data_IF_650405474609
#
_entry.id   IF_650405474609
#
_cell.length_a   1.000
_cell.length_b   1.000
_cell.length_c   1.000
_cell.angle_alpha   90.00
_cell.angle_beta   90.00
_cell.angle_gamma   90.00
#
_symmetry.space_group_name_H-M   'P 1'
#
loop_
_entity.id
_entity.type
_entity.pdbx_description
1 polymer ?
#
# COMPACT_ATOMS: atom_id res chain seq x y z
N UNK A 1 2.78 13.39 23.94
CA UNK A 1 1.96 12.68 23.03
C UNK A 1 1.18 11.48 23.52
N UNK A 2 0.10 11.13 22.40
CA UNK A 2 -0.60 9.81 22.99
C UNK A 2 0.16 8.47 22.97
N UNK A 3 -0.03 7.62 24.19
CA UNK A 3 0.60 6.35 23.54
C UNK A 3 0.16 5.92 22.75
N UNK A 4 0.85 4.65 21.40
CA UNK A 4 0.28 3.96 20.79
C UNK A 4 -0.84 3.08 21.34
N UNK A 5 -1.20 2.91 22.42
CA UNK A 5 -1.98 2.02 22.90
C UNK A 5 -3.36 2.26 22.88
N UNK A 6 -3.63 4.30 23.48
CA UNK A 6 -4.69 4.89 23.50
C UNK A 6 -5.21 5.29 22.25
N UNK A 7 -3.86 5.26 21.12
CA UNK A 7 -4.18 5.55 19.39
C UNK A 7 -5.12 4.09 18.96
N UNK A 8 -5.03 2.69 19.71
CA UNK A 8 -5.41 1.66 19.29
C UNK A 8 -6.61 1.11 19.87
N UNK A 9 -6.99 1.64 21.15
CA UNK A 9 -8.44 1.92 22.16
C UNK A 9 -9.00 2.50 21.43
N UNK A 10 -8.53 3.99 20.79
CA UNK A 10 -9.54 4.83 19.73
C UNK A 10 -10.19 4.25 18.53
N UNK A 11 -9.26 3.52 17.91
CA UNK A 11 -9.79 2.37 16.59
C UNK A 11 -10.52 1.73 16.92
N UNK A 12 -10.25 0.50 17.96
CA UNK A 12 -11.24 -0.20 18.52
C UNK A 12 -12.53 0.19 18.82
N UNK A 13 -12.48 1.31 19.63
CA UNK A 13 -13.69 1.87 19.80
C UNK A 13 -14.66 2.48 18.43
N UNK A 14 -13.91 3.44 17.95
CA UNK A 14 -14.53 3.54 16.37
C UNK A 14 -15.17 2.74 15.46
N UNK A 15 -14.76 1.69 15.29
CA UNK A 15 -14.61 0.21 14.86
C UNK A 15 -15.77 -0.34 15.40
N UNK A 16 -16.22 -0.32 16.42
CA UNK A 16 -17.24 -1.04 17.04
C UNK A 16 -16.71 -2.13 17.63
N UNK A 17 -15.66 -2.67 17.20
CA UNK A 17 -14.92 -3.81 18.11
C UNK A 17 -14.86 -4.03 19.49
N UNK A 18 -15.26 -5.35 19.70
CA UNK A 18 -15.12 -5.24 21.64
C UNK A 18 -13.89 -5.37 22.06
N UNK A 19 -13.63 -4.74 23.16
CA UNK A 19 -12.82 -4.17 23.51
C UNK A 19 -12.07 -5.44 23.93
N UNK A 20 -10.55 -5.63 24.41
CA UNK A 20 -9.59 -7.31 25.21
C UNK A 20 -10.01 -7.13 26.21
N UNK A 21 -11.06 -8.15 26.92
CA UNK A 21 -11.45 -8.06 28.44
C UNK A 21 -10.57 -7.43 29.23
N UNK A 22 -8.54 -8.13 28.79
CA UNK A 22 -7.93 -7.55 29.69
C UNK A 22 -6.91 -6.56 29.12
N UNK A 23 -6.64 -5.59 29.65
CA UNK A 23 -5.66 -4.31 28.69
C UNK A 23 -4.43 -5.19 29.12
N UNK A 24 -3.71 -5.67 27.55
CA UNK A 24 -2.06 -6.36 27.85
C UNK A 24 -1.36 -5.21 28.79
N UNK A 25 -0.57 -6.26 30.02
CA UNK A 25 0.20 -4.78 30.43
C UNK A 25 1.16 -5.00 29.23
N UNK A 26 1.30 -3.84 28.68
CA UNK A 26 3.07 -3.55 27.96
C UNK A 26 3.70 -3.30 29.09
N UNK A 27 4.28 -4.25 29.71
CA UNK A 27 5.96 -3.47 29.69
C UNK A 27 6.37 -2.82 28.47
N UNK A 28 7.15 -2.33 28.45
CA UNK A 28 8.63 -1.38 27.28
C UNK A 28 9.09 -2.70 26.85
N UNK A 29 8.86 -3.64 26.90
CA UNK A 29 9.65 -4.82 26.00
C UNK A 29 9.78 -4.71 24.67
N UNK A 30 10.99 -4.39 24.44
CA UNK A 30 11.31 -4.33 23.19
C UNK A 30 11.09 -5.78 22.39
N UNK A 31 10.29 -6.09 23.16
CA UNK A 31 9.65 -7.89 22.03
C UNK A 31 8.99 -7.32 20.96
N UNK A 32 9.77 -8.80 20.06
CA UNK A 32 9.79 -8.51 18.88
C UNK A 32 8.03 -7.97 18.36
N UNK A 33 6.44 -8.44 19.15
CA UNK A 33 5.13 -8.25 19.08
C UNK A 33 5.04 -6.66 19.05
N UNK A 34 5.77 -5.99 19.68
CA UNK A 34 5.67 -4.60 19.84
C UNK A 34 6.55 -4.07 18.52
N UNK A 35 7.67 -3.95 18.45
CA UNK A 35 8.27 -3.65 17.16
C UNK A 35 7.08 -4.17 15.96
N UNK A 36 6.95 -5.19 15.73
CA UNK A 36 6.01 -5.64 14.61
C UNK A 36 4.60 -4.82 14.51
N UNK A 37 4.00 -4.72 15.65
CA UNK A 37 2.64 -3.93 15.85
C UNK A 37 2.75 -2.46 15.50
N UNK A 38 4.30 -1.67 16.08
CA UNK A 38 4.70 -0.41 15.88
C UNK A 38 5.14 0.26 14.18
N UNK A 39 6.09 -0.79 13.50
CA UNK A 39 6.24 -0.96 12.47
C UNK A 39 5.42 -1.16 11.52
N UNK A 40 4.23 -1.81 11.48
CA UNK A 40 3.14 -2.18 10.27
C UNK A 40 2.87 -0.93 10.77
N UNK A 41 2.28 -0.21 11.68
CA UNK A 41 1.72 1.22 12.13
C UNK A 41 1.96 1.95 11.36
N UNK A 42 3.20 2.18 11.76
CA UNK A 42 4.40 3.38 10.78
C UNK A 42 4.25 3.00 9.11
N UNK A 43 4.09 1.69 8.71
CA UNK A 43 3.93 1.10 7.05
C UNK A 43 2.48 1.58 6.84
N UNK A 44 1.41 1.21 7.46
CA UNK A 44 0.40 1.58 7.60
C UNK A 44 0.11 3.17 6.67
N UNK A 45 0.67 4.42 8.02
CA UNK A 45 0.33 5.67 7.87
C UNK A 45 0.99 6.50 6.65
N UNK A 46 2.54 5.58 6.00
CA UNK A 46 3.27 5.95 4.92
C UNK A 46 2.54 5.73 3.28
N UNK A 47 1.91 4.41 3.59
CA UNK A 47 1.11 4.23 2.15
C UNK A 47 0.07 4.01 1.69
N UNK A 48 -1.01 4.84 3.66
CA UNK A 48 -2.47 4.88 3.16
C UNK A 48 -3.21 3.29 3.24
N UNK A 49 -2.29 2.28 3.26
CA UNK A 49 -3.02 1.18 3.00
C UNK A 49 -3.81 0.51 4.24
N UNK A 50 -4.77 -0.07 3.92
CA UNK A 50 -5.16 -0.87 5.46
C UNK A 50 -4.54 -2.25 6.05
N UNK A 51 -4.28 -2.28 7.54
CA UNK A 51 -4.17 -3.64 7.77
C UNK A 51 -4.49 -4.55 6.94
N UNK A 52 -5.48 -4.66 6.18
CA UNK A 52 -6.35 -6.14 5.81
C UNK A 52 -5.90 -6.34 3.86
N UNK A 53 -5.35 -5.20 3.97
CA UNK A 53 -4.97 -5.00 2.16
C UNK A 53 -2.87 -5.59 2.74
N UNK A 54 -2.52 -4.96 3.62
CA UNK A 54 -1.10 -5.14 4.10
C UNK A 54 -1.04 -7.00 4.35
N UNK A 55 -1.83 -7.18 5.15
CA UNK A 55 -1.86 -8.88 5.50
C UNK A 55 -2.45 -10.07 4.48
N UNK A 56 -3.11 -9.10 3.42
CA UNK A 56 -3.21 -10.05 2.39
C UNK A 56 -2.00 -9.89 1.58
N UNK A 57 -1.11 -8.94 1.26
CA UNK A 57 0.04 -9.28 0.32
C UNK A 57 1.31 -9.80 1.08
N UNK A 58 1.03 -9.26 2.46
CA UNK A 58 2.30 -9.80 2.86
C UNK A 58 1.75 -10.19 4.58
N UNK A 59 1.61 -11.57 4.62
CA UNK A 59 1.37 -12.25 5.95
C UNK A 59 2.10 -11.94 7.27
N UNK A 60 1.43 -11.72 8.00
CA UNK A 60 1.99 -11.16 9.27
C UNK A 60 3.22 -11.98 10.28
N UNK A 61 2.99 -13.29 9.83
CA UNK A 61 4.50 -14.18 9.87
C UNK A 61 5.52 -14.16 9.31
N UNK A 62 5.37 -13.70 7.74
CA UNK A 62 6.58 -13.19 7.02
C UNK A 62 7.05 -12.04 7.70
N UNK A 63 5.74 -10.79 8.02
CA UNK A 63 6.73 -9.52 9.12
C UNK A 63 7.28 -9.85 10.11
N UNK A 64 7.18 -10.85 10.79
CA UNK A 64 7.63 -11.53 11.80
C UNK A 64 9.25 -11.82 11.94
N UNK A 65 8.94 -12.19 10.35
CA UNK A 65 10.68 -12.48 10.35
C UNK A 65 11.66 -11.79 9.72
N UNK A 66 10.96 -9.87 9.82
CA UNK A 66 11.69 -9.37 8.96
C UNK A 66 12.31 -8.56 10.32
N UNK A 67 11.42 -8.90 12.08
CA UNK A 67 12.48 -8.12 12.95
C UNK A 67 14.06 -8.42 13.29
N UNK A 68 14.62 -9.47 12.89
CA UNK A 68 16.07 -10.02 13.25
C UNK A 68 16.90 -9.13 12.71
N UNK A 69 16.18 -8.73 11.43
CA UNK A 69 17.23 -7.91 10.38
C UNK A 69 17.39 -6.22 10.32
N UNK A 70 16.37 -5.79 10.70
CA UNK A 70 15.24 -4.82 11.16
C UNK A 70 15.19 -4.15 12.34
N UNK A 71 15.53 -4.38 13.12
CA UNK A 71 14.61 -3.68 14.53
C UNK A 71 15.68 -2.67 14.90
N UNK A 72 16.97 -3.26 14.55
CA UNK A 72 17.93 -1.94 15.12
C UNK A 72 18.20 -1.25 13.60
N UNK A 73 17.74 -1.30 12.62
CA UNK A 73 17.88 -0.23 11.52
C UNK A 73 17.26 0.91 11.48
N UNK A 74 17.16 1.41 10.72
CA UNK A 74 15.90 2.95 10.40
C UNK A 74 14.79 2.40 9.55
N UNK A 75 14.02 2.97 10.20
CA UNK A 75 12.55 2.22 9.78
C UNK A 75 12.41 2.20 8.52
N UNK A 76 13.51 3.89 7.84
CA UNK A 76 12.95 3.63 6.10
C UNK A 76 13.39 2.16 5.59
N UNK A 77 14.13 1.76 6.01
CA UNK A 77 14.78 0.22 5.50
C UNK A 77 13.76 -0.60 5.39
N UNK A 78 13.49 -0.74 6.56
CA UNK A 78 11.71 -2.01 7.04
C UNK A 78 10.63 -1.58 5.87
N UNK A 79 10.75 0.02 5.95
CA UNK A 79 9.61 0.38 4.62
C UNK A 79 9.70 -0.32 3.27
N UNK A 80 11.39 0.25 2.99
CA UNK A 80 11.97 -0.28 1.79
C UNK A 80 11.48 -1.58 1.31
N UNK A 81 11.66 -2.65 2.59
CA UNK A 81 11.61 -4.07 2.20
C UNK A 81 10.42 -4.30 2.08
N UNK A 82 9.07 -3.90 3.11
CA UNK A 82 7.44 -3.90 2.69
C UNK A 82 7.21 -3.38 1.16
N UNK A 83 7.80 -2.37 0.94
CA UNK A 83 7.36 -2.03 -0.61
C UNK A 83 7.88 -2.98 -1.32
N UNK A 84 9.03 -3.41 -1.25
CA UNK A 84 9.27 -4.82 -2.55
C UNK A 84 8.84 -5.70 -2.14
N UNK A 85 8.21 -6.37 -1.08
CA UNK A 85 7.28 -7.32 -1.03
C UNK A 85 5.74 -7.32 -0.92
N UNK A 86 5.35 -6.42 -1.29
CA UNK A 86 4.28 -5.36 -1.42
C UNK A 86 3.82 -5.89 -3.17
N UNK A 87 5.17 -5.52 -3.67
CA UNK A 87 4.92 -5.03 -4.94
C UNK A 87 4.81 -6.79 -5.88
N UNK A 88 6.04 -7.64 -5.19
CA UNK A 88 6.25 -9.04 -5.01
C UNK A 88 4.97 -9.83 -5.11
N UNK A 89 3.72 -9.70 -4.31
CA UNK A 89 2.52 -9.78 -3.96
C UNK A 89 1.80 -9.44 -5.11
N UNK A 90 1.81 -7.97 -5.52
CA UNK A 90 0.89 -7.62 -5.97
C UNK A 90 1.85 -7.17 -7.53
N UNK A 91 1.94 -8.37 -8.24
CA UNK A 91 2.81 -8.28 -9.92
C UNK A 91 1.97 -7.07 -10.61
N UNK A 92 0.44 -6.25 -11.11
CA UNK A 92 0.08 -6.01 -11.95
C UNK A 92 -0.38 -4.50 -10.94
N UNK A 93 -0.09 -3.88 -11.52
CA UNK A 93 -0.67 -2.19 -11.26
C UNK A 93 -1.98 -1.89 -11.63
N UNK A 94 -2.59 -1.11 -10.58
CA UNK A 94 -4.01 -0.74 -10.85
C UNK A 94 -4.38 -0.31 -12.32
N UNK A 95 -4.07 0.93 -13.08
CA UNK A 95 -3.70 0.83 -14.41
C UNK A 95 -3.74 -0.39 -15.44
N UNK A 96 -3.32 -1.64 -15.44
CA UNK A 96 -3.26 -2.72 -16.26
C UNK A 96 -4.67 -3.23 -15.57
N UNK A 97 -4.72 -3.44 -14.39
CA UNK A 97 -6.30 -4.35 -13.95
C UNK A 97 -7.20 -3.77 -14.11
N UNK A 98 -7.60 -2.38 -14.43
CA UNK A 98 -8.47 -1.61 -14.95
C UNK A 98 -9.05 -1.87 -16.56
N UNK A 99 -7.41 -1.32 -16.70
CA UNK A 99 -7.55 -2.02 -18.58
C UNK A 99 -8.24 -2.94 -19.05
N UNK A 100 -7.78 -4.17 -18.17
CA UNK A 100 -8.27 -5.38 -18.01
C UNK A 100 -9.35 -5.72 -17.97
N UNK A 101 -9.90 -5.26 -16.78
CA UNK A 101 -11.35 -5.37 -16.44
C UNK A 101 -12.34 -4.48 -17.47
N UNK A 102 -11.96 -3.19 -18.49
CA UNK A 102 -12.88 -2.72 -19.12
C UNK A 102 -12.24 -3.66 -20.48
N UNK A 103 -11.55 -4.81 -20.83
CA UNK A 103 -10.91 -5.70 -22.24
C UNK A 103 -10.80 -4.84 -23.25
N UNK A 104 -9.76 -3.71 -22.19
CA UNK A 104 -8.87 -2.75 -23.33
C UNK A 104 -7.69 -3.43 -23.71
N UNK A 105 -7.10 -3.19 -24.84
CA UNK A 105 -5.59 -3.45 -25.10
C UNK A 105 -4.96 -2.04 -24.90
N UNK A 106 -3.61 -2.42 -24.78
CA UNK A 106 -2.93 -1.23 -24.56
C UNK A 106 -2.85 0.07 -25.80
N UNK A 107 -3.28 -0.73 -27.38
CA UNK A 107 -3.00 0.47 -28.07
C UNK A 107 -4.81 1.73 -27.99
N UNK A 108 -5.55 0.35 -27.83
CA UNK A 108 -7.01 0.92 -27.60
C UNK A 108 -6.90 1.68 -26.47
N UNK A 109 -6.12 1.33 -25.27
CA UNK A 109 -6.78 2.23 -24.63
C UNK A 109 -5.94 3.92 -25.04
N UNK A 110 -4.37 3.51 -25.62
CA UNK A 110 -4.25 4.56 -26.02
C UNK A 110 -4.75 5.74 -27.35
N UNK A 111 -5.06 4.76 -28.13
CA UNK A 111 -6.15 5.34 -29.52
C UNK A 111 -7.64 6.21 -28.38
N UNK A 112 -8.03 5.91 -27.38
CA UNK A 112 -9.09 6.37 -26.91
C UNK A 112 -8.47 7.52 -26.17
N UNK A 113 -7.72 7.40 -24.89
CA UNK A 113 -7.10 8.10 -24.23
C UNK A 113 -6.33 9.73 -24.72
N UNK A 114 -6.04 9.10 -26.09
CA UNK A 114 -4.99 10.31 -26.66
C UNK A 114 -3.60 10.08 -25.98
N UNK A 115 -3.28 9.18 -25.27
CA UNK A 115 -2.07 8.98 -24.08
C UNK A 115 -1.17 7.82 -25.15
N UNK A 116 0.11 8.43 -25.37
CA UNK A 116 0.93 7.12 -26.55
C UNK A 116 1.02 5.62 -25.46
N UNK A 117 0.98 4.88 -26.74
CA UNK A 117 0.78 3.30 -26.14
C UNK A 117 2.36 3.21 -25.52
N UNK A 118 2.94 3.66 -25.78
CA UNK A 118 4.42 3.69 -24.50
C UNK A 118 4.46 4.30 -23.08
N UNK A 119 3.88 5.85 -23.09
CA UNK A 119 3.77 5.89 -21.64
C UNK A 119 2.57 4.67 -20.71
N UNK A 120 1.71 4.35 -21.57
CA UNK A 120 0.68 3.41 -20.78
C UNK A 120 1.63 1.92 -20.44
N UNK A 121 2.37 1.50 -21.39
CA UNK A 121 3.43 0.23 -21.17
C UNK A 121 4.48 0.81 -19.78
N UNK A 122 5.12 2.15 -20.10
CA UNK A 122 5.87 2.35 -19.36
C UNK A 122 5.35 2.25 -17.67
N UNK A 123 3.99 2.92 -17.71
CA UNK A 123 3.42 2.76 -15.92
C UNK A 123 2.96 1.65 -15.97
N UNK A 124 2.58 0.63 -16.74
CA UNK A 124 2.16 -0.47 -16.57
C UNK A 124 3.60 -1.47 -16.27
N UNK A 125 4.43 -1.70 -16.72
CA UNK A 125 5.86 -2.23 -16.11
C UNK A 125 6.46 -1.59 -15.33
N UNK A 126 5.91 -0.71 -14.81
CA UNK A 126 6.44 0.26 -12.85
C UNK A 126 7.68 1.15 -13.63
N UNK A 127 8.37 1.42 -15.22
CA UNK A 127 9.49 1.96 -15.59
C UNK A 127 9.31 3.70 -15.25
N UNK A 128 8.12 3.97 -15.31
CA UNK A 128 7.39 5.12 -15.04
C UNK A 128 6.50 5.07 -13.88
N UNK A 129 6.81 6.04 -12.69
CA UNK A 129 5.80 6.19 -11.39
C UNK A 129 4.22 6.72 -12.01
N UNK A 130 3.69 6.52 -11.78
CA UNK A 130 1.74 7.01 -12.28
C UNK A 130 1.51 8.06 -11.35
N UNK A 131 2.08 8.05 -10.41
CA UNK A 131 2.06 8.93 -9.15
C UNK A 131 2.66 10.09 -9.46
N UNK A 132 3.74 10.40 -10.20
CA UNK A 132 3.89 12.13 -10.86
C UNK A 132 3.75 12.12 -12.35
N UNK A 133 2.49 11.27 -12.81
CA UNK A 133 2.15 11.68 -14.02
C UNK A 133 1.08 13.12 -13.66
N UNK A 134 1.26 13.94 -15.24
CA UNK A 134 0.81 14.81 -14.92
C UNK A 134 -0.82 14.67 -15.09
N UNK A 135 -1.64 15.88 -14.18
CA UNK A 135 -3.16 15.30 -13.74
C UNK A 135 -3.94 15.05 -15.14
N UNK A 136 -3.56 15.72 -16.45
CA UNK A 136 -3.90 15.74 -17.59
C UNK A 136 -4.12 14.10 -18.03
N UNK A 137 -2.84 13.45 -18.18
CA UNK A 137 -2.54 12.60 -18.66
C UNK A 137 -3.52 11.36 -17.67
N UNK A 138 -3.51 11.60 -16.13
CA UNK A 138 -4.20 11.07 -15.78
C UNK A 138 -5.91 10.80 -15.97
N UNK A 139 -6.25 12.19 -15.74
CA UNK A 139 -8.00 12.30 -16.06
C UNK A 139 -8.17 12.36 -17.52
N UNK A 140 -7.15 11.80 -18.79
CA UNK A 140 -7.45 11.13 -20.05
C UNK A 140 -8.07 9.61 -19.86
N UNK A 141 -6.69 9.01 -19.05
CA UNK A 141 -6.79 7.62 -18.93
C UNK A 141 -8.38 7.44 -17.63
N UNK A 142 -8.44 8.13 -16.75
CA UNK A 142 -9.40 8.06 -15.63
C UNK A 142 -10.54 7.64 -16.55
N UNK A 143 -10.87 8.42 -17.79
CA UNK A 143 -12.52 9.17 -18.64
C UNK A 143 -12.37 7.78 -19.77
N UNK A 144 -11.50 7.28 -20.16
CA UNK A 144 -12.01 6.11 -20.73
C UNK A 144 -12.14 4.81 -19.94
N UNK A 145 -11.49 4.51 -18.96
CA UNK A 145 -11.57 3.53 -18.00
C UNK A 145 -12.82 3.90 -16.52
N UNK A 146 -13.27 4.79 -17.28
CA UNK A 146 -14.91 4.98 -16.42
C UNK A 146 -14.08 5.18 -14.87
N UNK A 147 -13.19 5.46 -14.27
CA UNK A 147 -12.88 5.41 -12.87
C UNK A 147 -11.84 6.52 -12.32
N UNK A 148 -11.84 7.01 -10.93
CA UNK A 148 -11.66 7.78 -10.39
C UNK A 148 -10.13 8.05 -10.80
N UNK A 149 -9.63 9.24 -10.38
CA UNK A 149 -7.94 9.07 -10.58
C UNK A 149 -6.69 8.70 -9.48
N UNK A 150 -7.81 8.47 -8.16
CA UNK A 150 -7.33 7.75 -7.14
C UNK A 150 -7.20 6.02 -7.09
N UNK A 151 -8.28 5.48 -8.21
CA UNK A 151 -8.13 4.31 -8.58
C UNK A 151 -6.90 4.28 -9.46
N UNK A 152 -6.02 4.74 -10.06
CA UNK A 152 -5.03 4.51 -11.11
C UNK A 152 -4.04 4.67 -10.21
N UNK A 153 -3.29 5.43 -9.04
CA UNK A 153 -2.39 5.67 -8.46
C UNK A 153 -2.22 4.49 -7.32
N UNK A 154 -0.88 4.60 -7.78
CA UNK A 154 -0.14 3.47 -6.60
C UNK A 154 -0.29 3.75 -5.17
N UNK A 155 -0.82 3.07 -4.27
CA UNK A 155 -0.05 3.05 -2.76
C UNK A 155 1.00 3.08 -2.37
N UNK A 156 1.70 2.09 -2.94
CA UNK A 156 3.01 1.81 -2.74
C UNK A 156 3.98 2.67 -3.59
N UNK A 157 4.38 3.69 -3.50
CA UNK A 157 5.47 4.00 -4.41
C UNK A 157 6.57 2.87 -5.30
N UNK A 158 7.09 3.35 -6.26
CA UNK A 158 8.64 2.59 -6.84
C UNK A 158 9.27 2.84 -6.21
#
# INVERSE_FOLDING_TARGET
GRSGVEIAYEVLRETGKPHPKQTPSYSYNRSPEYWIGWALAYYQWSTSLSFAEINQAIPVTEVRMLYTPYHEMDIRQFVDKMNELYREAKPETNLKELRTFANLSQSELAQQSGVSVRTIQQYEQRRKDINKAQTETLLKIARVLVCKVEDLVEKVPM
#
